data_IF_266939169945
#
_entry.id   IF_266939169945
#
_cell.length_a   1.000
_cell.length_b   1.000
_cell.length_c   1.000
_cell.angle_alpha   90.00
_cell.angle_beta   90.00
_cell.angle_gamma   90.00
#
_symmetry.space_group_name_H-M   'P 1'
#
loop_
_entity.id
_entity.type
_entity.pdbx_description
1 polymer ?
#
# COMPACT_ATOMS: atom_id res chain seq x y z
N UNK A 1 -31.94 -3.48 -20.55
CA UNK A 1 -31.83 -2.23 -21.59
C UNK A 1 -31.72 -2.73 -23.22
N UNK A 2 -32.42 -2.57 -23.72
CA UNK A 2 -32.40 -2.67 -24.93
C UNK A 2 -30.49 -1.81 -25.78
N UNK A 3 -30.20 -2.57 -26.44
CA UNK A 3 -28.79 -2.13 -27.31
C UNK A 3 -28.61 -2.96 -28.35
N UNK A 4 -28.01 -2.33 -29.30
CA UNK A 4 -27.36 -2.69 -30.64
C UNK A 4 -25.71 -2.71 -30.41
N UNK A 5 -25.16 -4.13 -31.01
CA UNK A 5 -23.76 -4.30 -31.12
C UNK A 5 -23.47 -3.08 -32.61
N UNK A 6 -22.60 -1.69 -31.98
CA UNK A 6 -22.10 -0.65 -33.58
C UNK A 6 -20.43 -0.97 -33.53
N UNK A 7 -20.15 -1.53 -32.47
CA UNK A 7 -18.49 -2.52 -32.58
C UNK A 7 -17.76 -3.49 -32.01
N UNK A 8 -17.12 -4.25 -32.30
CA UNK A 8 -16.47 -5.17 -31.53
C UNK A 8 -15.10 -4.82 -31.29
N UNK A 9 -14.41 -4.62 -30.29
CA UNK A 9 -12.86 -4.26 -30.10
C UNK A 9 -12.03 -5.65 -30.06
N UNK A 10 -10.86 -5.79 -29.45
CA UNK A 10 -9.72 -6.49 -28.88
C UNK A 10 -9.24 -5.65 -27.91
N UNK A 11 -8.95 -6.54 -26.34
CA UNK A 11 -7.76 -6.13 -25.57
C UNK A 11 -6.87 -5.10 -26.30
N UNK A 12 -6.04 -5.71 -27.13
CA UNK A 12 -4.95 -4.88 -27.73
C UNK A 12 -5.42 -3.49 -28.35
N UNK A 13 -6.58 -3.05 -29.05
CA UNK A 13 -7.27 -1.74 -29.90
C UNK A 13 -7.71 -0.89 -28.50
N UNK A 14 -7.67 -1.78 -27.15
CA UNK A 14 -8.17 -0.61 -25.95
C UNK A 14 -7.06 -0.21 -25.22
N UNK A 15 -5.85 -0.47 -25.65
CA UNK A 15 -4.57 -0.34 -24.80
C UNK A 15 -4.37 0.90 -24.92
N UNK A 16 -3.59 2.00 -24.29
CA UNK A 16 -4.02 3.16 -24.25
C UNK A 16 -4.74 4.06 -24.51
N UNK A 17 -6.25 3.72 -24.32
CA UNK A 17 -6.86 5.25 -24.52
C UNK A 17 -7.12 5.07 -22.84
N UNK A 18 -7.66 6.92 -22.72
CA UNK A 18 -7.68 7.46 -21.40
C UNK A 18 -9.39 7.34 -20.89
N UNK A 19 -9.23 7.37 -19.99
CA UNK A 19 -10.95 7.87 -18.91
C UNK A 19 -10.85 9.06 -18.15
N UNK A 20 -11.90 9.47 -17.76
CA UNK A 20 -12.08 10.60 -16.99
C UNK A 20 -12.10 9.83 -15.77
N UNK A 21 -11.43 10.21 -14.51
CA UNK A 21 -11.57 9.61 -13.04
C UNK A 21 -13.14 9.38 -12.61
N UNK A 22 -13.78 8.66 -12.00
CA UNK A 22 -15.03 8.46 -11.86
C UNK A 22 -15.47 9.33 -10.88
N UNK A 23 -14.35 8.97 -9.43
CA UNK A 23 -14.51 10.23 -8.78
C UNK A 23 -13.34 10.46 -8.41
N UNK A 24 -13.52 12.11 -9.30
CA UNK A 24 -12.21 12.92 -9.33
C UNK A 24 -11.98 13.74 -7.90
N UNK A 25 -11.46 13.15 -6.80
CA UNK A 25 -11.81 13.52 -5.69
C UNK A 25 -10.09 14.11 -5.77
N UNK A 26 -8.93 13.17 -5.73
CA UNK A 26 -7.75 13.29 -5.91
C UNK A 26 -7.11 13.11 -6.69
N UNK A 27 -6.21 13.71 -7.26
CA UNK A 27 -5.22 13.26 -8.05
C UNK A 27 -4.00 12.62 -8.16
N UNK A 28 -3.23 12.07 -8.89
CA UNK A 28 -2.64 10.58 -8.41
C UNK A 28 -1.03 11.85 -8.08
N UNK A 29 -0.39 12.03 -7.33
CA UNK A 29 0.65 12.27 -7.36
C UNK A 29 1.88 11.46 -6.05
N UNK A 30 3.17 11.28 -6.91
CA UNK A 30 4.28 10.59 -6.59
C UNK A 30 5.11 11.46 -5.77
N UNK A 31 5.63 11.17 -4.58
CA UNK A 31 7.08 11.82 -4.07
C UNK A 31 8.32 11.57 -4.62
N UNK A 32 9.00 12.79 -5.16
CA UNK A 32 10.27 13.05 -5.86
C UNK A 32 11.43 13.22 -4.73
N UNK A 33 12.06 11.98 -4.86
CA UNK A 33 13.69 12.24 -3.82
C UNK A 33 14.43 11.25 -4.56
N UNK A 34 15.61 10.25 -3.91
CA UNK A 34 16.60 9.88 -4.81
C UNK A 34 15.95 8.43 -4.38
N UNK A 35 15.12 7.80 -4.17
CA UNK A 35 14.66 6.65 -4.18
C UNK A 35 13.32 6.35 -5.21
N UNK A 36 12.72 7.72 -5.72
CA UNK A 36 11.74 7.76 -6.65
C UNK A 36 12.48 7.30 -7.93
N UNK A 37 11.10 6.18 -8.02
CA UNK A 37 11.56 5.39 -9.61
C UNK A 37 12.00 6.11 -10.99
N UNK A 38 12.96 5.57 -11.98
CA UNK A 38 13.24 6.58 -12.95
C UNK A 38 11.88 7.05 -13.89
N UNK A 39 11.57 6.25 -13.98
CA UNK A 39 10.04 7.42 -14.86
C UNK A 39 9.26 8.18 -14.03
N UNK A 40 9.58 8.32 -12.63
CA UNK A 40 8.76 9.39 -11.89
C UNK A 40 9.50 11.06 -12.26
N UNK A 41 11.15 10.72 -11.65
CA UNK A 41 12.34 11.62 -11.84
C UNK A 41 11.94 11.81 -13.92
N UNK A 42 12.25 11.15 -14.61
CA UNK A 42 11.88 11.85 -15.97
C UNK A 42 10.59 12.47 -16.60
N UNK A 43 9.57 11.95 -15.68
CA UNK A 43 8.15 12.78 -16.02
C UNK A 43 8.36 14.29 -15.06
N UNK A 44 9.00 14.26 -13.98
CA UNK A 44 8.83 15.29 -13.27
C UNK A 44 9.84 16.73 -14.42
N UNK A 45 10.76 15.80 -14.67
CA UNK A 45 11.72 16.98 -15.15
C UNK A 45 11.13 17.02 -17.09
N UNK A 46 10.28 16.45 -17.03
CA UNK A 46 9.60 17.20 -18.31
C UNK A 46 8.24 17.76 -18.12
N UNK A 47 7.81 17.76 -16.95
CA UNK A 47 6.80 18.78 -16.78
C UNK A 47 6.81 19.17 -15.09
N UNK A 48 7.96 20.57 -14.92
CA UNK A 48 8.61 20.92 -14.07
C UNK A 48 7.29 21.76 -13.40
N UNK A 49 6.33 22.07 -13.82
CA UNK A 49 5.11 23.06 -13.56
C UNK A 49 3.77 22.20 -12.61
N UNK A 50 4.11 20.37 -12.68
CA UNK A 50 3.34 20.21 -11.77
C UNK A 50 4.08 19.34 -10.96
N UNK A 51 5.45 19.69 -10.71
CA UNK A 51 5.99 19.55 -9.31
C UNK A 51 5.79 20.52 -8.54
N UNK A 52 5.81 20.18 -6.67
CA UNK A 52 5.38 21.07 -6.04
C UNK A 52 6.13 20.82 -4.69
N UNK A 53 6.40 21.66 -3.64
CA UNK A 53 6.81 21.45 -2.12
C UNK A 53 6.15 20.76 -1.39
N UNK A 54 6.05 19.86 -0.26
CA UNK A 54 5.48 19.80 0.79
C UNK A 54 5.01 21.19 1.73
N UNK A 55 4.69 21.37 2.40
CA UNK A 55 4.14 22.06 3.34
C UNK A 55 5.53 22.41 4.47
N UNK A 56 5.84 21.35 4.92
CA UNK A 56 7.02 20.90 5.48
C UNK A 56 8.33 21.93 4.91
N UNK A 57 8.61 22.03 3.66
CA UNK A 57 9.58 22.43 2.95
C UNK A 57 10.80 21.60 2.29
N UNK A 58 10.56 20.07 2.95
CA UNK A 58 11.19 19.15 3.08
C UNK A 58 11.61 18.59 1.61
N UNK A 59 10.39 17.74 1.98
CA UNK A 59 9.44 17.18 0.60
C UNK A 59 9.36 17.75 -0.61
N UNK A 60 9.64 17.24 -2.14
CA UNK A 60 8.57 17.66 -2.87
C UNK A 60 8.05 16.13 -3.55
N UNK A 61 6.95 16.34 -4.54
CA UNK A 61 6.10 15.91 -5.20
C UNK A 61 5.77 16.55 -6.65
N UNK A 62 5.12 15.13 -7.37
CA UNK A 62 4.82 15.43 -8.63
C UNK A 62 3.38 15.20 -8.70
N UNK A 63 2.50 15.72 -9.70
CA UNK A 63 0.86 15.44 -9.55
C UNK A 63 1.02 14.97 -11.12
N UNK A 64 0.71 13.26 -11.60
CA UNK A 64 1.06 12.52 -12.63
C UNK A 64 -0.33 11.86 -12.99
N UNK A 65 -1.54 12.74 -13.40
CA UNK A 65 -3.28 12.44 -13.28
C UNK A 65 -2.70 12.40 -14.73
N UNK A 66 -2.11 12.44 -15.67
CA UNK A 66 -1.83 12.04 -16.93
C UNK A 66 -1.12 10.72 -17.37
N UNK A 67 -0.67 10.18 -16.46
CA UNK A 67 -0.33 8.63 -15.91
C UNK A 67 -1.05 7.81 -15.96
N UNK A 68 -2.05 8.48 -15.00
CA UNK A 68 -2.86 7.62 -14.56
C UNK A 68 -4.23 7.28 -15.38
N UNK A 69 -5.36 6.09 -15.12
CA UNK A 69 -6.55 6.49 -15.98
C UNK A 69 -6.89 6.03 -17.37
N UNK A 70 -5.93 5.42 -17.43
CA UNK A 70 -5.69 4.73 -18.65
C UNK A 70 -5.88 3.12 -18.78
N UNK A 71 -6.04 2.19 -19.95
CA UNK A 71 -6.27 0.97 -20.34
C UNK A 71 -4.83 1.05 -20.74
N UNK A 72 -4.86 -0.67 -19.89
CA UNK A 72 -3.23 -1.65 -19.72
C UNK A 72 -3.16 -2.80 -20.23
N UNK A 73 -2.36 -3.28 -20.72
CA UNK A 73 -2.88 -5.01 -20.96
C UNK A 73 -2.62 -5.81 -19.82
N UNK A 74 -3.97 -7.06 -19.85
CA UNK A 74 -3.27 -7.56 -18.45
C UNK A 74 -3.86 -9.14 -18.68
N UNK A 75 -2.61 -9.80 -18.81
CA UNK A 75 -3.14 -11.66 -19.41
C UNK A 75 -3.76 -12.73 -18.30
N UNK A 76 -4.04 -11.57 -17.37
CA UNK A 76 -5.28 -12.62 -16.36
C UNK A 76 -6.75 -12.20 -16.48
N UNK A 77 -6.87 -10.84 -17.44
CA UNK A 77 -8.07 -10.76 -17.82
C UNK A 77 -8.81 -11.73 -19.03
N UNK A 78 -9.74 -12.30 -18.59
CA UNK A 78 -10.42 -12.65 -19.54
C UNK A 78 -11.94 -12.62 -20.16
N UNK A 79 -12.48 -12.96 -20.73
CA UNK A 79 -13.80 -12.89 -21.13
C UNK A 79 -14.57 -13.79 -21.51
N UNK A 80 -14.58 -14.69 -20.04
CA UNK A 80 -15.54 -15.69 -20.03
C UNK A 80 -16.68 -15.52 -19.04
N UNK A 81 -16.14 -14.34 -18.04
CA UNK A 81 -16.85 -13.61 -16.99
C UNK A 81 -16.84 -12.19 -16.60
N UNK A 82 -17.81 -11.22 -16.66
CA UNK A 82 -17.83 -10.06 -16.77
C UNK A 82 -17.47 -9.02 -17.56
N UNK A 83 -17.02 -8.50 -17.99
CA UNK A 83 -17.03 -7.35 -19.30
C UNK A 83 -15.61 -7.52 -20.15
N UNK A 84 -14.24 -7.92 -19.87
CA UNK A 84 -13.22 -7.98 -20.21
C UNK A 84 -12.35 -7.10 -20.05
N UNK A 85 -13.17 -6.35 -19.00
CA UNK A 85 -12.08 -4.98 -18.40
C UNK A 85 -11.76 -4.99 -16.93
N UNK A 86 -10.88 -5.10 -16.02
CA UNK A 86 -10.95 -5.04 -14.88
C UNK A 86 -10.51 -3.53 -14.45
N UNK A 87 -10.93 -3.01 -13.56
CA UNK A 87 -10.43 -1.77 -12.84
C UNK A 87 -8.94 -2.58 -11.49
N UNK A 88 -8.25 -2.11 -12.02
CA UNK A 88 -6.95 -1.73 -11.01
C UNK A 88 -7.48 -0.67 -10.02
N UNK A 89 -6.83 -0.86 -8.68
CA UNK A 89 -6.35 0.14 -7.33
C UNK A 89 -4.99 -0.51 -6.97
N UNK A 90 -3.57 0.01 -7.38
CA UNK A 90 -2.71 -0.03 -6.61
C UNK A 90 -2.53 0.19 -5.75
N UNK A 91 -3.28 0.59 -4.91
CA UNK A 91 -2.80 1.22 -3.24
C UNK A 91 -3.16 0.02 -2.47
N UNK A 92 -4.35 -0.57 -2.86
CA UNK A 92 -5.02 -1.78 -2.19
C UNK A 92 -5.08 -3.06 -2.35
N UNK A 93 -3.99 -3.49 -3.99
CA UNK A 93 -4.50 -4.40 -4.13
C UNK A 93 -2.92 -5.19 -4.67
N UNK A 94 -1.95 -6.25 -4.23
CA UNK A 94 -0.99 -6.74 -4.00
C UNK A 94 -0.51 -6.94 -5.75
N UNK A 95 -1.53 -7.53 -6.83
CA UNK A 95 -1.56 -7.83 -7.63
C UNK A 95 -1.81 -6.54 -8.98
N UNK A 96 -2.21 -5.80 -8.49
CA UNK A 96 -2.66 -4.43 -9.10
C UNK A 96 -1.35 -3.85 -8.68
N UNK A 97 -1.08 -3.91 -7.58
CA UNK A 97 0.43 -2.66 -7.39
C UNK A 97 1.44 -2.75 -8.43
N UNK A 98 1.71 -4.51 -8.88
CA UNK A 98 2.49 -4.72 -9.39
C UNK A 98 2.35 -4.45 -10.93
N UNK A 99 0.82 -5.16 -11.12
CA UNK A 99 0.69 -4.54 -12.83
C UNK A 99 1.00 -3.27 -12.83
N UNK A 100 0.32 -2.23 -12.12
CA UNK A 100 0.83 -1.05 -12.02
C UNK A 100 1.84 -0.37 -12.41
N UNK A 101 3.03 -0.94 -11.51
CA UNK A 101 4.05 -0.33 -11.32
C UNK A 101 4.95 -0.85 -13.10
N UNK A 102 5.02 -2.29 -13.33
CA UNK A 102 4.93 -2.28 -14.38
C UNK A 102 4.72 -1.77 -15.90
N UNK A 103 3.43 -1.15 -15.55
CA UNK A 103 2.82 -0.54 -16.90
C UNK A 103 3.21 1.14 -16.36
N UNK A 104 3.86 1.83 -15.60
CA UNK A 104 4.10 3.01 -14.71
C UNK A 104 3.05 4.04 -14.76
N UNK A 105 1.99 3.56 -14.17
CA UNK A 105 1.07 3.77 -13.51
C UNK A 105 0.99 4.67 -12.07
N UNK A 106 0.58 5.61 -12.08
CA UNK A 106 0.61 5.84 -10.39
C UNK A 106 -0.41 5.18 -9.55
N UNK A 107 0.18 5.07 -8.39
CA UNK A 107 -0.82 4.39 -7.18
C UNK A 107 -1.48 6.05 -6.81
N UNK A 108 -3.22 6.10 -6.30
CA UNK A 108 -3.36 7.52 -5.55
C UNK A 108 -3.22 7.32 -4.33
N UNK A 109 -2.56 8.08 -3.78
CA UNK A 109 -2.31 8.11 -2.31
C UNK A 109 -2.43 9.91 -1.62
N UNK A 110 -2.68 10.37 -0.38
CA UNK A 110 -2.53 11.39 -0.02
C UNK A 110 -1.46 11.60 0.61
N UNK A 111 -0.95 12.87 0.93
CA UNK A 111 0.04 13.39 1.69
C UNK A 111 -0.20 14.16 2.94
N UNK A 112 -0.35 13.57 3.90
CA UNK A 112 -0.08 14.19 5.33
C UNK A 112 0.54 15.00 5.70
N UNK A 113 0.33 15.99 7.10
CA UNK A 113 0.94 17.26 7.31
C UNK A 113 2.66 16.81 7.88
N UNK A 114 2.91 15.88 7.69
CA UNK A 114 3.95 15.55 8.05
C UNK A 114 5.03 14.80 6.84
N UNK A 115 4.55 15.04 5.73
CA UNK A 115 5.03 14.90 4.15
C UNK A 115 4.99 12.88 4.10
N UNK A 116 4.12 12.93 4.59
CA UNK A 116 4.16 10.98 4.42
C UNK A 116 3.00 10.92 3.18
N UNK A 117 3.30 10.06 2.61
CA UNK A 117 2.19 9.34 1.62
C UNK A 117 1.15 8.18 2.14
N UNK A 118 0.33 8.69 2.49
CA UNK A 118 -0.93 7.39 2.55
C UNK A 118 -1.77 7.39 1.56
N UNK A 119 -2.42 5.90 1.84
CA UNK A 119 -3.49 5.66 1.42
C UNK A 119 -4.63 6.53 1.60
N UNK A 120 -6.10 6.62 0.58
CA UNK A 120 -6.50 7.80 0.84
C UNK A 120 -7.85 7.73 2.10
N UNK A 121 -7.37 6.26 2.82
CA UNK A 121 -7.92 6.22 4.20
C UNK A 121 -7.19 5.42 5.26
N UNK A 122 -7.15 5.79 6.84
CA UNK A 122 -6.14 5.52 7.69
C UNK A 122 -6.62 4.19 8.38
N UNK A 123 -5.68 3.89 9.29
CA UNK A 123 -5.98 2.25 9.83
C UNK A 123 -7.04 1.74 10.09
N UNK A 124 -8.33 2.74 10.69
CA UNK A 124 -9.37 2.41 11.31
C UNK A 124 -10.17 2.27 9.55
N UNK A 125 -10.01 2.75 8.64
CA UNK A 125 -10.40 2.27 7.64
C UNK A 125 -11.71 3.61 7.19
N UNK A 126 -11.28 4.91 7.79
CA UNK A 126 -11.93 6.17 7.74
C UNK A 126 -11.18 7.02 6.77
N UNK A 127 -11.95 7.55 5.75
CA UNK A 127 -11.06 8.77 4.94
C UNK A 127 -10.65 9.31 5.62
N UNK A 128 -9.46 10.35 5.37
CA UNK A 128 -8.37 11.20 5.44
C UNK A 128 -9.36 12.93 5.85
N UNK A 129 -9.52 13.30 6.62
CA UNK A 129 -10.16 14.65 6.54
C UNK A 129 -9.38 16.16 6.01
N UNK A 130 -9.71 16.68 5.48
CA UNK A 130 -9.02 17.80 4.93
C UNK A 130 -7.90 18.64 5.70
N UNK A 131 -8.02 18.66 7.18
CA UNK A 131 -7.20 19.24 8.15
C UNK A 131 -6.17 18.59 7.99
N UNK A 132 -5.94 17.13 8.11
CA UNK A 132 -5.23 16.27 8.02
C UNK A 132 -4.04 16.35 6.94
N UNK A 133 -4.37 16.84 5.86
CA UNK A 133 -3.23 17.06 5.10
C UNK A 133 -2.74 18.04 4.54
N UNK A 134 -1.82 17.64 4.23
CA UNK A 134 -0.70 18.64 3.30
C UNK A 134 -1.22 19.72 2.54
N UNK A 135 -1.09 21.18 3.06
CA UNK A 135 -2.02 22.21 2.62
C UNK A 135 -1.09 22.89 1.02
N UNK A 136 -0.29 22.44 0.47
CA UNK A 136 0.24 22.29 -0.76
C UNK A 136 -0.26 21.09 -1.98
N UNK A 137 0.16 20.39 -0.75
CA UNK A 137 -1.00 18.65 -1.76
C UNK A 137 -2.38 19.15 -2.05
N UNK A 138 -3.31 19.45 -1.07
CA UNK A 138 -4.81 19.86 -0.97
C UNK A 138 -4.48 21.17 -2.17
N UNK A 139 -4.10 22.09 -2.32
CA UNK A 139 -4.03 23.06 -3.13
C UNK A 139 -4.23 22.27 -4.95
N UNK A 140 -3.19 21.76 -5.09
CA UNK A 140 -2.29 20.94 -6.02
C UNK A 140 -3.25 19.80 -6.68
N UNK A 141 -3.63 18.91 -5.54
CA UNK A 141 -3.99 17.79 -5.83
C UNK A 141 -5.29 17.31 -5.61
N UNK A 142 -6.03 18.41 -4.92
CA UNK A 142 -7.74 17.50 -4.19
C UNK A 142 -8.56 18.64 -4.57
N UNK A 143 -9.79 18.04 -5.55
CA UNK A 143 -10.74 18.93 -5.29
C UNK A 143 -11.83 18.50 -4.19
N UNK A 144 -11.56 19.73 -3.44
CA UNK A 144 -12.41 19.63 -1.77
C UNK A 144 -13.29 19.50 -1.41
N UNK A 145 -14.40 20.56 -2.81
CA UNK A 145 -15.69 20.22 -2.51
C UNK A 145 -16.28 18.67 -2.91
N UNK A 146 -15.27 18.28 -3.52
CA UNK A 146 -15.97 16.61 -4.01
C UNK A 146 -15.38 15.75 -3.04
N UNK A 147 -14.09 15.91 -2.61
CA UNK A 147 -13.24 15.04 -1.52
C UNK A 147 -14.63 15.51 0.10
N UNK A 148 -14.73 16.77 0.58
CA UNK A 148 -15.37 17.29 1.26
C UNK A 148 -16.77 16.18 1.83
N UNK A 149 -17.05 15.72 0.79
CA UNK A 149 -18.80 14.89 1.09
C UNK A 149 -18.22 14.13 2.01
N UNK A 150 -17.24 13.14 1.60
CA UNK A 150 -17.03 11.63 1.88
C UNK A 150 -15.91 12.01 3.14
N UNK A 151 -15.64 13.18 3.51
CA UNK A 151 -13.72 13.12 4.14
C UNK A 151 -14.36 12.53 5.72
N UNK A 152 -13.42 11.68 6.61
CA UNK A 152 -14.14 11.28 7.82
C UNK A 152 -15.10 10.48 7.26
N UNK A 153 -15.86 9.77 6.38
CA UNK A 153 -16.66 8.31 6.36
C UNK A 153 -15.79 7.62 6.41
N UNK A 154 -16.44 5.90 6.84
CA UNK A 154 -15.92 5.06 7.02
C UNK A 154 -16.39 4.32 6.18
N UNK A 155 -14.95 3.60 4.93
CA UNK A 155 -15.04 2.66 4.01
C UNK A 155 -16.55 1.34 3.96
N UNK A 156 -16.26 0.78 5.43
CA UNK A 156 -17.30 0.00 5.91
C UNK A 156 -18.50 0.40 7.07
N UNK A 157 -19.16 -0.19 7.20
CA UNK A 157 -19.92 -0.15 8.24
C UNK A 157 -19.59 -0.80 9.59
N UNK A 158 -18.88 -1.72 9.66
CA UNK A 158 -18.31 -2.75 10.29
C UNK A 158 -17.21 -2.32 10.89
N UNK A 159 -15.94 -0.99 10.52
CA UNK A 159 -15.25 -0.22 11.28
C UNK A 159 -16.03 0.74 11.70
N UNK A 160 -17.07 1.26 11.90
CA UNK A 160 -18.11 2.02 12.36
C UNK A 160 -17.84 2.04 14.20
N UNK A 161 -17.57 2.96 15.23
CA UNK A 161 -17.41 2.78 16.18
C UNK A 161 -18.95 2.36 17.64
N UNK A 162 -19.75 2.57 15.96
CA UNK A 162 -21.51 2.30 16.75
C UNK A 162 -21.58 0.95 16.99
N UNK A 163 -21.31 0.43 15.62
CA UNK A 163 -21.05 -1.34 15.52
C UNK A 163 -20.14 -2.00 16.59
N UNK A 164 -19.09 -1.67 17.22
CA UNK A 164 -18.71 -2.15 17.72
C UNK A 164 -18.73 -1.65 19.36
N UNK A 165 -19.56 -2.18 19.67
CA UNK A 165 -19.74 -2.12 21.29
C UNK A 165 -19.17 -3.46 22.64
N UNK A 166 -18.12 -2.40 23.28
CA UNK A 166 -17.33 -3.98 23.94
C UNK A 166 -16.59 -4.67 23.73
N UNK A 167 -15.52 -4.31 22.53
CA UNK A 167 -15.07 -5.11 21.60
C UNK A 167 -15.95 -6.57 20.48
N UNK A 168 -17.30 -6.15 20.61
CA UNK A 168 -17.86 -7.12 19.90
C UNK A 168 -18.34 -6.30 18.67
N UNK A 169 -18.66 -7.20 17.80
CA UNK A 169 -18.89 -6.49 16.24
C UNK A 169 -20.22 -6.79 16.21
N UNK A 170 -21.47 -6.16 16.03
CA UNK A 170 -22.60 -6.44 15.58
C UNK A 170 -23.26 -6.26 14.48
N UNK A 171 -22.75 -7.62 13.42
CA UNK A 171 -23.26 -7.56 12.18
C UNK A 171 -24.26 -7.28 11.86
N UNK A 172 -25.78 -7.62 12.60
CA UNK A 172 -26.81 -7.33 11.59
C UNK A 172 -27.21 -5.90 11.93
N UNK A 173 -26.85 -5.33 13.10
CA UNK A 173 -27.12 -3.44 12.98
C UNK A 173 -26.10 -2.76 11.51
N UNK A 174 -24.82 -3.31 11.66
CA UNK A 174 -23.96 -3.08 10.55
C UNK A 174 -24.79 -3.35 8.94
N UNK A 175 -25.26 -4.14 8.94
CA UNK A 175 -25.79 -4.60 7.52
C UNK A 175 -27.28 -4.33 7.35
N UNK A 176 -28.13 -3.64 8.46
CA UNK A 176 -29.16 -2.35 8.01
C UNK A 176 -28.89 -1.11 8.07
N UNK A 177 -27.56 -0.75 7.97
CA UNK A 177 -26.91 0.94 8.14
C UNK A 177 -27.00 1.05 6.88
N UNK A 178 -26.98 2.56 6.53
CA UNK A 178 -26.67 2.96 5.42
C UNK A 178 -25.03 2.40 4.64
N UNK A 179 -25.20 2.08 3.48
CA UNK A 179 -23.54 1.51 3.27
C UNK A 179 -22.82 2.84 2.69
N UNK A 180 -21.62 3.16 2.21
CA UNK A 180 -21.01 4.30 1.64
C UNK A 180 -21.12 3.69 0.07
N UNK A 181 -20.34 2.75 0.03
CA UNK A 181 -20.81 2.31 -1.27
C UNK A 181 -22.08 2.17 -2.29
N UNK A 182 -23.48 1.65 -1.25
CA UNK A 182 -24.30 2.23 -1.74
C UNK A 182 -24.51 3.69 -2.11
N UNK A 183 -24.08 4.72 -1.37
CA UNK A 183 -24.33 6.39 -1.18
C UNK A 183 -23.05 6.43 -2.33
N UNK A 184 -22.08 5.93 -2.71
CA UNK A 184 -21.26 6.49 -3.84
C UNK A 184 -21.78 6.27 -5.00
N UNK A 185 -22.32 4.97 -4.52
CA UNK A 185 -22.88 4.26 -6.27
C UNK A 185 -24.31 4.69 -6.86
N UNK A 186 -25.01 4.91 -6.06
CA UNK A 186 -26.51 6.66 -6.19
C UNK A 186 -26.12 8.09 -6.68
N UNK A 187 -24.97 8.59 -6.15
CA UNK A 187 -24.37 9.69 -6.64
C UNK A 187 -23.76 9.44 -8.13
N UNK A 188 -23.04 8.34 -8.39
CA UNK A 188 -22.79 8.08 -9.61
C UNK A 188 -24.06 7.96 -10.51
N UNK A 189 -24.48 7.15 -10.41
CA UNK A 189 -26.20 7.17 -10.96
C UNK A 189 -27.13 8.51 -11.17
N UNK A 190 -27.04 9.46 -10.24
CA UNK A 190 -27.37 10.78 -10.19
C UNK A 190 -26.78 11.59 -10.85
N UNK A 191 -24.95 11.72 -11.57
CA UNK A 191 -24.20 12.04 -12.36
C UNK A 191 -24.26 11.33 -13.70
N UNK A 192 -24.86 10.60 -13.60
CA UNK A 192 -24.88 9.71 -14.86
C UNK A 192 -23.34 8.99 -15.27
N UNK A 193 -23.31 8.88 -14.49
CA UNK A 193 -21.70 7.91 -15.22
C UNK A 193 -21.62 6.74 -14.53
N UNK A 194 -22.52 6.10 -13.80
CA UNK A 194 -23.07 4.83 -13.44
C UNK A 194 -24.56 4.40 -14.76
N UNK A 195 -23.90 3.21 -15.92
CA UNK A 195 -24.75 2.77 -16.43
C UNK A 195 -26.00 1.74 -15.69
N UNK A 196 -25.05 0.78 -14.69
CA UNK A 196 -25.93 -0.25 -14.14
C UNK A 196 -25.27 -0.17 -13.05
N UNK A 197 -25.95 -0.90 -11.96
CA UNK A 197 -25.78 -0.70 -10.52
C UNK A 197 -26.46 -2.42 -10.08
N UNK A 198 -25.71 -2.99 -9.63
CA UNK A 198 -25.51 -4.77 -9.49
C UNK A 198 -25.05 -5.26 -8.12
N UNK A 199 -25.72 -6.02 -7.34
CA UNK A 199 -25.35 -6.47 -5.99
C UNK A 199 -24.72 -7.67 -6.05
N UNK A 200 -23.47 -7.71 -6.45
CA UNK A 200 -22.58 -9.05 -6.52
C UNK A 200 -22.38 -9.65 -5.04
N UNK A 201 -22.74 -11.43 -4.95
CA UNK A 201 -22.12 -11.76 -3.91
C UNK A 201 -21.11 -12.83 -3.69
N UNK A 202 -19.27 -12.21 -3.37
CA UNK A 202 -18.84 -13.75 -3.14
C UNK A 202 -18.05 -13.64 -1.93
N UNK A 203 -17.10 -14.17 -1.62
CA UNK A 203 -16.46 -14.58 -0.71
C UNK A 203 -15.37 -13.23 0.11
N UNK A 204 -15.24 -12.82 0.90
CA UNK A 204 -14.84 -11.92 1.21
C UNK A 204 -13.52 -12.09 2.46
N UNK A 205 -12.64 -11.81 2.50
CA UNK A 205 -11.27 -12.19 3.59
C UNK A 205 -12.36 -11.53 5.06
N UNK A 206 -12.20 -12.51 6.11
CA UNK A 206 -12.31 -12.03 6.95
C UNK A 206 -11.21 -12.21 8.18
N UNK A 207 -11.40 -11.26 9.24
CA UNK A 207 -10.39 -11.21 10.43
C UNK A 207 -10.99 -12.48 11.45
N UNK A 208 -9.80 -13.49 11.54
CA UNK A 208 -10.35 -15.23 12.33
C UNK A 208 -10.33 -14.66 13.71
N UNK A 209 -10.03 -13.44 14.41
CA UNK A 209 -10.26 -12.68 15.65
C UNK A 209 -11.55 -12.05 15.83
N UNK A 210 -11.41 -10.92 14.83
CA UNK A 210 -12.53 -10.40 15.50
C UNK A 210 -14.12 -10.71 14.63
N UNK A 211 -13.97 -11.34 13.73
CA UNK A 211 -14.86 -12.12 12.18
C UNK A 211 -15.35 -10.70 11.62
N UNK A 212 -14.30 -9.06 11.50
CA UNK A 212 -14.71 -8.67 10.55
C UNK A 212 -14.12 -8.73 9.25
N UNK A 213 -14.16 -7.96 8.38
CA UNK A 213 -13.81 -7.81 6.70
C UNK A 213 -12.58 -7.05 7.28
N UNK A 214 -11.75 -7.56 6.99
CA UNK A 214 -9.87 -7.08 6.36
C UNK A 214 -10.29 -6.14 5.75
N UNK A 215 -9.31 -4.87 5.42
CA UNK A 215 -9.04 -4.28 4.15
C UNK A 215 -7.62 -4.43 3.70
N UNK A 216 -7.18 -4.92 2.76
CA UNK A 216 -6.29 -4.82 1.89
C UNK A 216 -5.44 -3.80 1.89
N UNK A 217 -4.43 -3.17 2.98
CA UNK A 217 -3.60 -2.53 3.38
C UNK A 217 -2.10 -2.20 2.95
N UNK A 218 -1.89 -1.46 2.62
CA UNK A 218 0.04 -1.00 2.56
C UNK A 218 0.40 -0.53 3.90
N UNK A 219 1.57 -1.29 4.64
CA UNK A 219 2.31 -1.19 5.36
C UNK A 219 3.56 -1.11 5.81
N UNK A 220 4.27 -0.04 5.85
CA UNK A 220 5.34 -0.25 5.79
C UNK A 220 6.37 -1.24 6.38
N UNK A 221 7.35 -1.90 6.13
CA UNK A 221 7.50 -3.34 6.59
C UNK A 221 9.22 -3.30 6.36
N UNK A 222 9.65 -4.09 6.85
CA UNK A 222 11.51 -4.47 6.93
C UNK A 222 11.43 -5.84 6.61
N UNK A 223 12.28 -5.88 5.19
CA UNK A 223 12.07 -7.33 4.48
C UNK A 223 13.86 -7.45 4.35
N UNK A 224 13.82 -8.85 4.09
CA UNK A 224 15.37 -9.26 4.02
C UNK A 224 15.17 -9.38 2.50
N UNK A 225 15.94 -8.42 1.49
CA UNK A 225 16.28 -9.02 -0.04
C UNK A 225 16.56 -9.93 0.16
N UNK A 226 16.20 -10.99 0.32
CA UNK A 226 16.53 -12.90 -0.46
C UNK A 226 16.14 -12.88 -2.04
N UNK A 227 15.59 -12.31 -2.54
CA UNK A 227 15.14 -12.53 -3.91
C UNK A 227 17.13 -12.25 -4.52
N UNK A 228 17.68 -11.15 -4.35
CA UNK A 228 19.30 -10.85 -4.46
C UNK A 228 20.33 -12.07 -4.32
N UNK A 229 19.61 -12.95 -3.94
CA UNK A 229 20.25 -14.37 -3.92
C UNK A 229 19.58 -15.51 -4.64
N UNK A 230 18.78 -14.87 -5.21
CA UNK A 230 17.43 -16.47 -5.47
C UNK A 230 17.76 -17.26 -6.70
N UNK A 231 18.66 -16.64 -7.76
CA UNK A 231 19.78 -17.46 -8.76
C UNK A 231 20.60 -17.97 -7.94
N UNK A 232 21.38 -17.74 -7.60
CA UNK A 232 22.49 -18.38 -6.28
C UNK A 232 21.88 -19.51 -5.61
N UNK A 233 21.00 -19.32 -4.90
CA UNK A 233 20.08 -20.38 -4.30
C UNK A 233 19.71 -21.53 -4.84
N UNK A 234 19.50 -21.38 -5.87
CA UNK A 234 18.61 -22.58 -6.87
C UNK A 234 19.96 -22.80 -7.40
N UNK A 235 20.55 -22.39 -7.68
CA UNK A 235 22.08 -23.09 -8.39
C UNK A 235 22.83 -24.08 -7.27
N UNK A 236 23.27 -23.65 -6.18
CA UNK A 236 23.38 -24.45 -4.76
C UNK A 236 22.57 -25.14 -4.82
N UNK A 237 21.40 -25.00 -4.75
CA UNK A 237 20.12 -26.23 -4.60
C UNK A 237 20.34 -27.37 -5.53
N UNK A 238 21.02 -27.45 -6.73
CA UNK A 238 21.15 -28.59 -7.67
C UNK A 238 22.21 -28.96 -7.01
N UNK A 239 23.41 -28.56 -6.51
CA UNK A 239 24.81 -29.63 -6.28
C UNK A 239 24.17 -30.35 -4.85
N UNK A 240 23.15 -30.01 -3.73
CA UNK A 240 22.56 -31.28 -2.81
C UNK A 240 22.09 -32.16 -3.51
N UNK A 241 22.95 -33.27 -2.66
CA UNK A 241 22.21 -35.19 -3.18
C UNK A 241 20.73 -35.26 -2.09
N UNK A 242 19.97 -34.50 -2.48
CA UNK A 242 18.82 -34.82 -1.82
C UNK A 242 18.27 -36.18 -1.80
N UNK A 243 17.57 -36.24 -0.77
CA UNK A 243 16.83 -37.85 -0.27
C UNK A 243 15.73 -37.56 0.29
N UNK A 244 14.55 -38.36 -0.52
CA UNK A 244 14.48 -38.41 -1.90
C UNK A 244 14.86 -36.96 -2.97
N UNK A 245 15.22 -37.47 -4.11
CA UNK A 245 15.43 -36.39 -5.27
C UNK A 245 14.50 -35.17 -5.41
N UNK A 246 13.17 -35.86 -5.71
CA UNK A 246 11.81 -35.30 -5.94
C UNK A 246 11.73 -33.86 -4.74
N UNK A 247 12.40 -33.91 -3.23
CA UNK A 247 12.86 -32.24 -2.42
C UNK A 247 13.27 -31.75 -3.35
N UNK A 248 14.62 -31.77 -3.36
CA UNK A 248 15.21 -30.70 -4.29
C UNK A 248 14.38 -30.09 -5.12
N UNK A 249 14.06 -31.18 -6.59
CA UNK A 249 13.75 -30.93 -8.01
C UNK A 249 11.88 -30.16 -7.77
N UNK A 250 11.46 -30.62 -6.31
CA UNK A 250 10.09 -30.22 -6.29
C UNK A 250 9.77 -29.36 -5.49
N UNK A 251 9.26 -29.34 -4.36
CA UNK A 251 8.70 -28.34 -3.82
C UNK A 251 9.85 -27.45 -3.16
N UNK A 252 11.08 -27.67 -2.46
CA UNK A 252 12.07 -26.81 -2.35
C UNK A 252 12.48 -26.22 -3.49
N UNK A 253 12.64 -26.64 -4.53
CA UNK A 253 12.87 -26.08 -6.04
C UNK A 253 11.80 -24.93 -6.59
N UNK A 254 10.69 -25.54 -6.32
CA UNK A 254 10.05 -24.32 -6.78
C UNK A 254 9.63 -23.56 -5.53
N UNK A 255 9.97 -23.29 -4.27
CA UNK A 255 9.92 -22.58 -3.46
C UNK A 255 10.83 -21.69 -3.73
N UNK A 256 11.80 -21.70 -4.41
CA UNK A 256 13.35 -21.01 -4.32
C UNK A 256 13.09 -20.61 -6.22
N UNK A 257 11.91 -21.19 -6.80
CA UNK A 257 12.38 -20.36 -7.79
C UNK A 257 10.96 -19.33 -7.96
N UNK A 258 9.92 -19.72 -7.07
CA UNK A 258 9.10 -18.52 -6.79
C UNK A 258 9.36 -17.64 -5.61
N UNK A 259 10.99 -17.39 -5.44
CA UNK A 259 10.94 -16.55 -3.63
C UNK A 259 10.81 -15.46 -3.90
N UNK A 260 10.25 -14.70 -2.91
CA UNK A 260 9.94 -13.54 -2.75
C UNK A 260 10.72 -13.00 -1.54
N UNK A 261 10.99 -11.94 -1.52
CA UNK A 261 11.76 -11.27 -0.57
C UNK A 261 11.14 -11.77 1.01
N UNK A 262 11.68 -11.41 2.07
CA UNK A 262 11.33 -12.28 3.46
C UNK A 262 10.92 -11.04 4.58
N UNK A 263 9.24 -10.66 4.15
CA UNK A 263 9.03 -9.89 5.12
C UNK A 263 9.14 -10.32 6.98
N UNK A 264 9.93 -9.47 7.74
CA UNK A 264 10.47 -9.71 9.20
C UNK A 264 9.51 -8.71 10.21
N UNK A 265 8.43 -7.66 9.25
CA UNK A 265 7.52 -6.64 10.25
C UNK A 265 6.43 -7.38 11.57
N UNK A 266 5.75 -7.75 12.39
CA UNK A 266 5.02 -7.98 13.08
C UNK A 266 4.32 -6.96 13.76
N UNK A 267 3.29 -6.67 12.94
CA UNK A 267 2.74 -5.29 14.09
C UNK A 267 1.61 -5.94 15.44
N UNK A 268 2.02 -6.82 15.81
CA UNK A 268 1.65 -7.41 17.10
C UNK A 268 2.38 -7.30 18.53
N UNK A 269 1.70 -7.13 19.82
CA UNK A 269 2.28 -6.91 20.88
C UNK A 269 2.92 -8.55 20.79
N UNK A 270 4.14 -9.03 21.56
CA UNK A 270 4.39 -10.01 21.97
C UNK A 270 5.29 -10.68 20.61
N UNK A 271 6.43 -9.96 20.33
CA UNK A 271 7.30 -10.66 19.61
C UNK A 271 8.48 -9.69 19.95
N UNK A 272 9.67 -11.05 18.93
CA UNK A 272 10.79 -9.62 19.15
C UNK A 272 11.19 -8.48 18.79
N UNK A 273 11.63 -7.97 19.07
CA UNK A 273 11.56 -6.24 18.33
C UNK A 273 12.64 -6.38 17.02
N UNK A 274 12.76 -5.96 16.17
CA UNK A 274 13.86 -5.54 15.47
C UNK A 274 14.93 -5.43 16.13
N UNK A 275 16.47 -5.50 16.32
CA UNK A 275 17.53 -4.80 16.36
C UNK A 275 18.04 -3.39 15.63
N UNK A 276 16.62 -2.51 15.36
CA UNK A 276 16.76 -1.53 14.24
C UNK A 276 16.55 -0.43 14.63
N UNK A 277 17.51 0.69 15.07
CA UNK A 277 17.22 2.25 15.62
C UNK A 277 17.25 3.38 13.94
N UNK A 278 16.33 3.94 14.40
CA UNK A 278 15.98 4.82 13.09
C UNK A 278 15.76 6.60 13.97
N UNK A 279 16.50 7.53 13.28
CA UNK A 279 16.96 8.40 13.86
C UNK A 279 15.11 9.59 13.32
N UNK A 280 15.15 10.72 13.23
CA UNK A 280 14.13 12.15 12.59
C UNK A 280 14.75 11.97 11.41
N UNK A 281 15.96 12.00 11.10
CA UNK A 281 16.74 11.91 9.60
C UNK A 281 16.56 10.73 8.58
N UNK A 282 16.02 9.90 8.89
CA UNK A 282 16.30 8.47 8.42
C UNK A 282 17.30 7.67 8.78
N UNK A 283 18.06 8.50 9.19
CA UNK A 283 19.35 7.41 9.28
C UNK A 283 19.17 5.92 10.73
N UNK A 284 19.70 5.38 10.04
CA UNK A 284 19.22 3.91 10.69
C UNK A 284 20.38 3.47 11.08
N UNK A 285 20.36 2.48 11.92
CA UNK A 285 21.49 1.24 12.34
C UNK A 285 20.66 0.08 12.88
N UNK A 286 21.42 -0.92 12.27
CA UNK A 286 21.06 -2.50 12.53
C UNK A 286 21.94 -3.38 13.89
N UNK A 287 21.79 -3.26 14.85
CA UNK A 287 22.93 -4.08 15.66
C UNK A 287 22.58 -5.19 15.66
N UNK A 288 23.86 -5.98 15.57
CA UNK A 288 24.15 -7.24 14.85
C UNK A 288 24.95 -8.22 15.96
N UNK A 289 25.50 -7.43 17.39
CA UNK A 289 25.29 -8.16 18.61
C UNK A 289 24.93 -7.29 19.50
N UNK A 290 25.28 -8.59 20.90
CA UNK A 290 25.32 -7.64 21.70
C UNK A 290 25.92 -6.34 22.85
N UNK A 291 27.31 -7.05 21.98
CA UNK A 291 28.52 -6.53 22.13
C UNK A 291 28.79 -5.20 21.29
N UNK A 292 27.93 -5.00 20.44
CA UNK A 292 27.87 -3.90 19.31
C UNK A 292 26.54 -2.62 20.32
N UNK A 293 26.10 -3.72 20.39
CA UNK A 293 24.67 -2.92 21.58
C UNK A 293 25.32 -2.17 22.91
N UNK A 294 26.38 -3.06 23.57
CA UNK A 294 26.35 -2.63 24.43
C UNK A 294 27.54 -1.35 24.34
N UNK A 295 28.44 -1.33 23.49
CA UNK A 295 29.13 -0.24 22.76
C UNK A 295 28.52 1.01 22.35
N UNK A 296 27.59 0.47 21.51
CA UNK A 296 26.58 2.06 21.47
C UNK A 296 25.74 2.40 22.32
N UNK A 297 25.63 2.23 23.79
CA UNK A 297 25.13 2.46 24.74
C UNK A 297 25.78 3.08 25.81
N UNK A 298 27.27 2.83 25.79
CA UNK A 298 28.48 3.59 26.34
C UNK A 298 28.35 4.78 25.82
N UNK A 299 28.36 5.21 24.34
CA UNK A 299 28.35 5.93 23.36
C UNK A 299 27.47 6.65 23.80
N UNK A 300 26.17 6.07 23.84
CA UNK A 300 25.17 6.92 24.68
C UNK A 300 25.05 8.19 25.87
N UNK A 301 25.77 7.37 26.71
CA UNK A 301 26.15 7.51 27.89
C UNK A 301 27.11 8.64 28.35
N UNK A 302 28.39 8.40 27.10
CA UNK A 302 29.38 9.77 27.59
C UNK A 302 28.87 10.74 26.49
N UNK A 303 27.97 10.68 25.44
CA UNK A 303 27.47 11.89 25.00
C UNK A 303 26.14 12.60 25.52
N UNK A 304 25.88 11.88 27.31
CA UNK A 304 24.65 12.42 27.92
C UNK A 304 23.42 11.92 27.86
N UNK A 305 23.02 11.31 26.80
CA UNK A 305 21.67 11.10 26.41
C UNK A 305 20.98 9.92 27.52
N UNK A 306 22.13 9.13 27.92
CA UNK A 306 21.61 8.17 29.09
C UNK A 306 22.34 8.29 29.91
N UNK A 307 21.45 7.76 31.32
CA UNK A 307 21.92 8.02 32.29
C UNK A 307 23.40 7.14 33.07
N UNK A 308 22.83 5.46 32.23
CA UNK A 308 23.85 4.69 32.20
C UNK A 308 23.63 3.60 31.75
N UNK A 309 24.30 2.85 31.78
CA UNK A 309 24.37 1.26 30.92
C UNK A 309 23.40 0.24 31.10
N UNK A 310 22.42 0.22 31.09
CA UNK A 310 21.40 -0.99 31.69
C UNK A 310 21.83 -2.45 31.62
N UNK A 311 22.45 -2.43 30.26
CA UNK A 311 23.08 -4.20 30.44
C UNK A 311 24.06 -4.42 31.77
N UNK A 312 25.26 -3.31 31.89
CA UNK A 312 26.14 -3.34 32.52
C UNK A 312 25.34 -3.43 34.31
N UNK A 313 24.73 -2.42 34.37
CA UNK A 313 23.62 -1.95 35.69
C UNK A 313 22.93 -3.49 35.87
N UNK A 314 22.67 -4.74 34.83
CA UNK A 314 22.27 -6.05 35.23
C UNK A 314 23.08 -7.07 34.88
N UNK A 315 24.56 -6.54 34.93
CA UNK A 315 25.56 -7.47 35.33
C UNK A 315 26.13 -8.22 34.08
N UNK A 316 25.79 -7.77 33.00
CA UNK A 316 26.25 -7.90 31.61
C UNK A 316 27.78 -7.95 31.58
N UNK A 317 28.88 -8.68 31.15
CA UNK A 317 30.26 -8.74 31.01
C UNK A 317 30.60 -8.77 29.02
N UNK A 318 31.32 -8.10 28.86
CA UNK A 318 32.00 -8.13 27.70
C UNK A 318 32.96 -9.13 27.56
N UNK A 319 32.63 -10.02 27.08
CA UNK A 319 33.93 -11.74 26.33
C UNK A 319 33.80 -12.48 27.65
N UNK A 320 32.93 -12.82 28.19
CA UNK A 320 32.28 -13.18 29.46
C UNK A 320 31.50 -15.09 28.47
#
# INVERSE_FOLDING_TARGET
>A
IPYRIIANYTGEQLVGYKYKQLMPWVKPCQKLDDNSADFVKQYAAQNAEKVFDGENGKDKFVEMEEQAFRVIPGDYVTTEDGTGIVHIAPTFGADDAKVAKDAHVPALFLINKKGETRPMVDLEGKYYTIDELDCNFTAACVNVDAYSKHAGDYVKNAYKPEFNVDGKYDEKAAAKAEDLNIVIAMEMKQEGTALKIEKHVHNYPHCWRTDKPVLYYPLDSWFIRSTAKKERMSELNKTINWQPESTGTGRFGNWLDNLNDWNLSRSRFWGTPLPIWRDEDDNEICIGSVEELYNEIEKSVEAGYMESNPLKDNGFVLGG
#
